data_IF_705996135315
#
_entry.id   IF_705996135315
#
_cell.length_a   1.000
_cell.length_b   1.000
_cell.length_c   1.000
_cell.angle_alpha   90.00
_cell.angle_beta   90.00
_cell.angle_gamma   90.00
#
_symmetry.space_group_name_H-M   'P 1'
#
loop_
_entity.id
_entity.type
_entity.pdbx_description
1 polymer ?
#
# COMPACT_ATOMS: atom_id res chain seq x y z
N UNK A 1 26.84 27.26 29.71
CA UNK A 1 26.32 26.11 29.32
C UNK A 1 24.50 25.88 29.96
N UNK A 2 23.80 26.44 29.91
CA UNK A 2 22.46 25.82 30.31
C UNK A 2 21.46 24.91 29.30
N UNK A 3 21.65 23.84 30.30
CA UNK A 3 20.89 22.48 29.57
C UNK A 3 19.22 23.25 29.93
N UNK A 4 18.63 23.30 28.73
CA UNK A 4 17.14 23.61 28.66
C UNK A 4 16.98 21.86 29.05
N UNK A 5 15.86 22.02 29.89
CA UNK A 5 14.86 20.67 30.18
C UNK A 5 13.84 20.79 29.51
N UNK A 6 13.23 19.65 28.77
CA UNK A 6 12.03 19.40 27.81
C UNK A 6 10.92 19.18 28.97
N UNK A 7 10.21 20.15 29.31
CA UNK A 7 8.94 19.86 30.61
C UNK A 7 7.95 18.58 29.40
N UNK A 8 7.52 17.51 29.81
CA UNK A 8 6.52 17.28 28.91
C UNK A 8 5.17 17.25 29.58
N UNK A 9 4.25 18.29 29.36
CA UNK A 9 3.27 18.49 30.18
C UNK A 9 2.09 16.70 29.57
N UNK A 10 1.10 16.19 30.93
CA UNK A 10 0.79 15.39 30.66
C UNK A 10 -0.78 16.05 30.44
N UNK A 11 -1.18 15.71 29.47
CA UNK A 11 -2.30 16.02 28.77
C UNK A 11 -3.30 15.48 27.20
N UNK A 12 -4.19 15.23 27.19
CA UNK A 12 -3.99 14.36 25.87
C UNK A 12 -3.50 14.79 24.53
N UNK A 13 -2.86 15.58 24.50
CA UNK A 13 -2.10 16.27 23.42
C UNK A 13 -0.62 15.89 23.69
N UNK A 14 0.36 15.35 22.93
CA UNK A 14 1.61 15.40 23.08
C UNK A 14 2.47 16.29 21.84
N UNK A 15 2.39 17.62 22.78
CA UNK A 15 2.99 19.00 22.54
C UNK A 15 4.81 18.72 22.50
N UNK A 16 5.71 18.45 21.28
CA UNK A 16 6.89 18.46 21.42
C UNK A 16 7.40 20.35 21.28
N UNK A 17 7.24 20.97 22.04
CA UNK A 17 7.93 22.51 21.98
C UNK A 17 9.37 22.32 22.62
N UNK A 18 10.56 22.00 22.13
CA UNK A 18 11.51 22.17 22.18
C UNK A 18 13.10 22.92 21.39
N UNK A 19 13.54 24.10 21.81
CA UNK A 19 14.74 24.54 20.81
C UNK A 19 15.80 23.47 20.86
N UNK A 20 16.07 23.02 19.50
CA UNK A 20 17.13 22.08 19.27
C UNK A 20 18.29 23.16 19.30
N UNK A 21 19.61 22.73 20.24
CA UNK A 21 20.88 23.21 20.38
C UNK A 21 21.51 22.79 18.77
N UNK A 22 22.14 24.04 18.53
CA UNK A 22 23.27 23.99 17.72
C UNK A 22 23.98 22.48 18.09
N UNK A 23 24.34 21.55 16.72
CA UNK A 23 25.18 20.55 16.87
C UNK A 23 24.60 19.61 17.22
N UNK A 24 23.29 19.33 17.52
CA UNK A 24 21.96 18.42 17.88
C UNK A 24 21.90 17.48 16.52
N UNK A 25 22.21 16.12 16.40
CA UNK A 25 21.86 15.50 14.87
C UNK A 25 20.38 15.08 15.00
N UNK A 26 19.90 14.82 16.11
CA UNK A 26 18.62 13.87 16.17
C UNK A 26 18.19 14.48 17.78
N UNK A 27 16.76 14.03 17.88
CA UNK A 27 16.07 14.40 18.85
C UNK A 27 16.01 12.68 19.24
N UNK A 28 15.44 12.40 20.52
CA UNK A 28 15.33 11.03 21.11
C UNK A 28 13.73 11.25 22.06
N UNK A 29 13.06 10.05 21.54
CA UNK A 29 12.11 10.14 22.44
C UNK A 29 11.78 8.71 22.56
N UNK A 30 11.73 8.71 24.52
CA UNK A 30 11.52 7.44 25.21
C UNK A 30 10.35 7.74 25.84
N UNK A 31 9.43 6.30 25.33
CA UNK A 31 8.36 6.20 26.31
C UNK A 31 8.46 4.91 26.72
N UNK A 32 7.71 4.81 28.05
CA UNK A 32 8.37 3.74 29.09
C UNK A 32 7.00 4.21 30.30
N UNK A 33 6.92 2.68 30.58
CA UNK A 33 5.90 2.50 31.42
C UNK A 33 6.45 2.32 33.11
N UNK A 34 6.43 3.43 33.77
CA UNK A 34 6.95 3.51 34.95
C UNK A 34 7.23 2.63 36.32
N UNK A 35 6.41 1.59 36.19
CA UNK A 35 6.86 0.76 37.13
C UNK A 35 7.16 -0.72 36.45
N UNK A 36 7.90 -0.32 35.60
CA UNK A 36 8.35 -1.21 34.78
C UNK A 36 9.79 -0.65 34.41
N UNK A 37 11.08 -0.99 35.25
CA UNK A 37 12.27 -0.37 34.60
C UNK A 37 12.67 -0.07 33.11
N UNK A 38 12.93 0.68 32.66
CA UNK A 38 13.48 1.22 31.16
C UNK A 38 13.33 -0.09 30.42
N UNK A 39 13.83 -1.30 30.72
CA UNK A 39 13.87 -2.14 29.85
C UNK A 39 12.40 -2.52 29.58
N UNK A 40 12.26 -1.98 28.36
CA UNK A 40 10.88 -2.45 27.75
C UNK A 40 10.37 -1.07 26.66
N UNK A 41 11.57 0.12 27.42
CA UNK A 41 10.98 1.72 26.29
C UNK A 41 10.68 1.47 25.37
N UNK A 42 10.30 1.94 24.28
CA UNK A 42 10.47 2.57 23.46
C UNK A 42 11.27 3.85 22.72
N UNK A 43 12.16 3.67 22.09
CA UNK A 43 13.17 4.77 21.64
C UNK A 43 13.19 5.46 20.45
N UNK A 44 12.48 6.43 20.55
CA UNK A 44 11.90 7.01 18.89
C UNK A 44 13.06 7.96 18.36
N UNK A 45 14.38 7.92 17.66
CA UNK A 45 15.16 9.00 17.21
C UNK A 45 15.12 9.13 15.49
N UNK A 46 14.53 10.76 15.95
CA UNK A 46 13.72 11.56 14.57
C UNK A 46 15.81 12.03 13.96
N UNK A 47 15.58 12.34 12.72
CA UNK A 47 16.74 13.05 12.59
C UNK A 47 16.40 14.91 12.50
N UNK A 48 17.02 15.54 12.71
CA UNK A 48 17.01 16.63 13.13
C UNK A 48 16.82 17.43 11.79
N UNK A 49 16.75 17.67 10.25
CA UNK A 49 16.20 17.57 9.33
C UNK A 49 15.01 17.43 8.93
N UNK A 50 14.34 16.35 9.79
CA UNK A 50 12.80 15.34 9.67
C UNK A 50 12.22 16.30 10.73
N UNK A 51 12.74 17.18 11.20
CA UNK A 51 11.96 17.58 12.47
C UNK A 51 10.61 19.19 12.51
N UNK A 52 11.32 19.65 11.44
CA UNK A 52 10.43 20.37 10.69
C UNK A 52 8.83 19.68 10.02
N UNK A 53 8.81 18.61 9.68
CA UNK A 53 8.31 17.93 8.96
C UNK A 53 7.42 16.74 10.02
N UNK A 54 7.80 16.73 10.82
CA UNK A 54 7.35 15.56 11.89
C UNK A 54 5.86 16.01 12.48
N UNK A 55 5.48 16.84 12.09
CA UNK A 55 4.41 17.34 13.07
C UNK A 55 3.17 16.49 13.18
N UNK A 56 2.79 15.30 11.76
CA UNK A 56 1.55 14.21 12.18
C UNK A 56 2.05 13.55 13.06
N UNK A 57 3.49 13.55 13.92
CA UNK A 57 3.67 12.46 14.38
C UNK A 57 2.65 12.67 15.88
N UNK A 58 2.44 14.40 16.48
CA UNK A 58 1.62 14.66 17.51
C UNK A 58 -0.18 14.16 17.20
N UNK A 59 0.09 13.70 16.32
CA UNK A 59 -1.57 13.62 16.17
C UNK A 59 -1.99 11.31 16.44
N UNK A 60 -0.78 11.15 16.60
CA UNK A 60 -0.71 9.37 17.42
C UNK A 60 -0.91 9.51 18.68
N UNK A 61 -1.64 8.05 19.18
CA UNK A 61 -1.73 7.93 20.68
C UNK A 61 -0.50 7.18 21.12
N UNK A 62 -0.25 6.86 22.59
CA UNK A 62 0.69 6.28 23.28
C UNK A 62 1.44 4.94 22.88
N UNK A 63 -0.58 4.30 22.35
CA UNK A 63 -0.03 3.07 21.83
C UNK A 63 0.13 2.90 20.65
N UNK A 64 -0.09 3.75 19.83
CA UNK A 64 0.60 3.83 18.76
C UNK A 64 1.85 4.30 18.42
N UNK A 65 2.46 4.87 19.30
CA UNK A 65 3.99 5.45 19.55
C UNK A 65 4.62 4.01 20.05
N UNK A 66 3.85 3.47 21.24
CA UNK A 66 4.74 1.77 21.52
C UNK A 66 5.22 0.92 20.32
N UNK A 67 4.28 1.19 19.84
CA UNK A 67 4.11 -0.14 18.33
C UNK A 67 4.92 0.43 17.04
N UNK A 68 5.53 1.68 17.58
CA UNK A 68 6.55 2.46 16.52
C UNK A 68 7.37 1.49 15.56
N UNK A 69 8.13 0.55 16.09
CA UNK A 69 9.15 0.13 15.25
C UNK A 69 8.45 -1.41 15.02
N UNK A 70 7.07 -2.06 15.55
CA UNK A 70 6.45 -2.81 14.41
C UNK A 70 6.50 -2.96 13.17
N UNK A 71 5.45 -2.03 12.49
CA UNK A 71 5.67 -2.35 11.34
C UNK A 71 7.22 -2.15 9.83
N UNK A 72 7.18 -3.06 9.37
CA UNK A 72 8.56 -2.94 8.45
C UNK A 72 8.16 -2.65 7.27
N UNK A 73 8.39 -1.44 6.89
CA UNK A 73 8.67 -1.56 5.53
C UNK A 73 9.19 -2.14 4.23
N UNK A 74 9.39 -2.51 2.97
CA UNK A 74 10.00 -2.65 2.34
C UNK A 74 9.97 -2.26 0.65
N UNK A 75 10.71 -1.27 -0.23
CA UNK A 75 10.35 -0.66 -1.09
C UNK A 75 10.85 -1.73 -2.27
N UNK A 76 9.69 -1.96 -3.17
CA UNK A 76 9.81 -3.21 -4.32
C UNK A 76 9.56 -2.09 -5.25
N UNK A 77 10.63 -2.21 -6.24
CA UNK A 77 10.70 -1.34 -7.79
C UNK A 77 10.64 -2.39 -8.75
N UNK A 78 9.73 -2.25 -9.67
CA UNK A 78 10.02 -2.84 -11.02
C UNK A 78 10.34 -2.16 -12.01
N UNK A 79 11.32 -2.65 -13.10
CA UNK A 79 11.85 -1.48 -13.93
C UNK A 79 12.31 -2.68 -15.18
N UNK A 80 12.17 -1.98 -16.62
CA UNK A 80 12.28 -2.77 -17.94
C UNK A 80 13.74 -2.02 -18.45
N UNK A 81 13.11 -1.24 -19.19
CA UNK A 81 14.19 -0.31 -20.16
C UNK A 81 13.61 1.22 -20.28
N UNK A 82 13.15 1.75 -19.61
CA UNK A 82 13.21 3.25 -19.17
C UNK A 82 14.03 4.13 -17.92
N UNK A 83 15.15 4.56 -18.29
CA UNK A 83 16.72 4.71 -17.17
C UNK A 83 15.72 6.07 -17.23
N UNK A 84 15.84 7.08 -17.77
CA UNK A 84 14.95 8.29 -17.31
C UNK A 84 13.66 8.40 -16.53
N UNK A 85 13.11 7.65 -16.75
CA UNK A 85 11.57 7.28 -15.94
C UNK A 85 12.47 6.65 -14.64
N UNK A 86 13.23 5.30 -14.41
CA UNK A 86 13.58 4.90 -13.49
C UNK A 86 14.25 5.84 -12.70
N UNK A 87 15.06 6.86 -13.23
CA UNK A 87 16.23 7.65 -12.33
C UNK A 87 14.97 8.94 -11.83
N UNK A 88 14.07 9.19 -12.15
CA UNK A 88 12.92 10.06 -11.80
C UNK A 88 12.54 9.10 -10.10
N UNK A 89 12.41 8.00 -10.04
CA UNK A 89 11.59 7.34 -9.37
C UNK A 89 12.60 7.44 -8.34
N UNK A 90 13.90 6.83 -8.74
CA UNK A 90 15.19 6.56 -7.40
C UNK A 90 15.52 7.45 -6.66
N UNK A 91 15.26 9.24 -7.62
CA UNK A 91 15.51 10.53 -6.97
C UNK A 91 14.06 10.65 -6.36
N UNK A 92 13.10 10.38 -6.19
CA UNK A 92 11.72 10.50 -5.41
C UNK A 92 12.11 10.02 -4.00
N UNK A 93 12.24 8.49 -4.52
CA UNK A 93 12.45 7.75 -3.18
C UNK A 93 13.98 7.65 -2.06
N UNK A 94 14.99 8.37 -3.05
CA UNK A 94 15.91 8.78 -1.94
C UNK A 94 15.70 10.47 -1.41
N UNK A 95 14.64 10.89 -1.81
CA UNK A 95 14.06 12.04 -1.35
C UNK A 95 13.27 12.40 -0.03
N UNK A 96 12.67 10.93 0.04
CA UNK A 96 11.84 10.48 1.11
C UNK A 96 12.23 10.75 2.63
N UNK A 97 11.75 11.22 3.74
CA UNK A 97 11.82 11.47 4.83
C UNK A 97 11.15 10.06 5.74
N UNK A 98 11.90 9.67 6.32
CA UNK A 98 12.39 8.04 6.92
C UNK A 98 12.12 8.41 8.49
N UNK A 99 12.08 9.26 8.79
CA UNK A 99 12.23 9.77 9.77
C UNK A 99 13.00 9.11 10.89
N UNK A 100 14.12 8.11 10.82
CA UNK A 100 15.04 7.80 11.57
C UNK A 100 14.78 6.04 11.53
N UNK A 101 13.43 5.79 10.20
CA UNK A 101 13.19 4.61 10.25
C UNK A 101 14.34 4.07 9.44
N UNK A 102 14.42 1.72 9.81
CA UNK A 102 15.30 1.38 8.57
C UNK A 102 14.71 0.92 7.92
N UNK A 103 14.77 1.25 5.91
CA UNK A 103 13.82 0.90 5.08
C UNK A 103 14.51 0.05 4.28
N UNK A 104 14.39 -0.85 3.87
CA UNK A 104 14.96 -1.74 2.76
C UNK A 104 14.49 -1.60 1.44
N UNK A 105 14.86 -1.74 0.22
CA UNK A 105 14.97 -0.92 -1.23
C UNK A 105 15.33 -2.81 -1.79
N UNK A 106 13.96 -3.07 -2.78
CA UNK A 106 14.44 -4.22 -3.84
C UNK A 106 14.30 -3.44 -5.26
N UNK A 107 15.24 -3.83 -5.71
CA UNK A 107 14.85 -3.32 -7.42
C UNK A 107 15.28 -4.46 -8.85
N UNK A 108 13.99 -4.65 -8.96
CA UNK A 108 13.52 -5.72 -9.77
C UNK A 108 13.86 -5.52 -11.18
N UNK A 109 14.84 -5.82 -12.30
CA UNK A 109 15.08 -6.02 -13.60
C UNK A 109 14.74 -6.91 -14.52
N UNK A 110 14.05 -6.91 -15.39
CA UNK A 110 13.72 -8.01 -16.22
C UNK A 110 14.78 -8.39 -17.15
N UNK A 111 14.61 -9.57 -17.56
CA UNK A 111 16.06 -9.71 -18.09
C UNK A 111 16.06 -9.45 -19.36
N UNK A 112 15.57 -8.49 -20.07
CA UNK A 112 15.40 -7.67 -21.56
C UNK A 112 15.71 -6.21 -21.02
N UNK A 113 16.62 -5.82 -19.43
CA UNK A 113 16.37 -4.62 -18.95
C UNK A 113 17.93 -4.12 -20.08
N UNK A 114 17.96 -2.58 -20.61
CA UNK A 114 18.83 -1.93 -21.53
C UNK A 114 20.28 -1.92 -20.35
N UNK A 115 21.23 -1.68 -21.34
CA UNK A 115 22.61 -1.28 -20.83
C UNK A 115 22.46 0.23 -19.69
N UNK A 116 21.42 1.23 -20.47
CA UNK A 116 21.25 1.78 -19.87
C UNK A 116 20.77 2.50 -17.95
N UNK A 117 19.76 1.28 -18.28
CA UNK A 117 18.83 0.96 -16.67
C UNK A 117 19.80 0.29 -15.82
N UNK A 118 20.54 -0.82 -16.41
CA UNK A 118 20.93 -1.52 -15.82
C UNK A 118 22.36 -0.26 -14.67
N UNK A 119 22.88 0.35 -16.17
CA UNK A 119 24.02 1.56 -15.13
C UNK A 119 23.01 2.05 -13.90
N UNK A 120 21.92 3.08 -14.38
CA UNK A 120 21.46 3.55 -13.21
C UNK A 120 21.26 2.93 -11.99
N UNK A 121 20.89 1.65 -11.98
CA UNK A 121 20.66 0.51 -11.14
C UNK A 121 22.08 0.43 -10.17
N UNK A 122 23.09 0.29 -10.91
CA UNK A 122 24.52 0.29 -9.87
C UNK A 122 25.17 1.63 -9.52
N UNK A 123 24.55 2.43 -9.90
CA UNK A 123 24.94 3.49 -9.43
C UNK A 123 24.27 4.40 -8.28
N UNK A 124 23.27 3.92 -8.05
CA UNK A 124 22.23 4.07 -7.31
C UNK A 124 22.76 3.65 -5.57
N UNK A 125 22.71 4.48 -4.96
CA UNK A 125 22.71 4.60 -3.53
C UNK A 125 21.77 4.26 -2.29
N UNK A 126 21.96 3.84 -1.53
CA UNK A 126 20.81 4.06 -0.73
C UNK A 126 21.36 3.94 1.08
N UNK A 127 20.74 4.83 1.63
CA UNK A 127 21.42 5.17 2.55
C UNK A 127 20.50 4.92 4.31
N UNK A 128 19.18 4.20 3.82
CA UNK A 128 18.36 4.23 4.55
C UNK A 128 17.95 2.42 4.95
N UNK A 129 18.59 2.31 4.82
CA UNK A 129 18.97 0.73 4.81
C UNK A 129 19.44 -0.46 3.87
N UNK A 130 19.02 -1.74 3.48
CA UNK A 130 19.71 -2.71 2.97
C UNK A 130 18.97 -2.60 1.00
N UNK A 131 20.14 -2.75 0.33
CA UNK A 131 19.89 -2.83 -1.20
C UNK A 131 19.62 -4.17 -1.96
N UNK A 132 18.84 -4.74 -2.08
CA UNK A 132 18.89 -6.05 -3.26
C UNK A 132 18.64 -5.63 -4.29
N UNK A 133 19.00 -6.69 -4.92
CA UNK A 133 18.67 -6.23 -6.66
C UNK A 133 18.76 -7.58 -7.25
N UNK A 134 17.62 -7.88 -8.04
CA UNK A 134 17.48 -8.94 -8.53
C UNK A 134 17.07 -8.74 -10.34
N UNK A 135 18.15 -9.50 -11.10
CA UNK A 135 18.07 -9.51 -12.66
C UNK A 135 17.59 -10.61 -13.34
N UNK A 136 16.16 -10.96 -13.70
CA UNK A 136 15.70 -12.31 -14.30
C UNK A 136 16.52 -12.42 -14.93
N UNK A 137 16.89 -14.14 -15.13
CA UNK A 137 17.72 -15.01 -16.42
C UNK A 137 16.58 -15.25 -17.67
N UNK A 138 15.51 -15.23 -17.24
CA UNK A 138 13.97 -15.18 -17.91
C UNK A 138 13.35 -14.58 -18.01
N UNK A 139 12.52 -14.27 -19.49
CA UNK A 139 11.84 -13.27 -19.65
C UNK A 139 10.52 -13.71 -18.95
N UNK A 140 9.94 -12.89 -17.74
CA UNK A 140 8.79 -13.25 -16.81
C UNK A 140 7.89 -12.63 -17.11
N UNK A 141 7.87 -11.16 -17.84
CA UNK A 141 6.33 -10.54 -18.35
C UNK A 141 5.82 -9.55 -16.98
N UNK A 142 5.09 -9.23 -17.25
CA UNK A 142 4.69 -7.84 -15.64
C UNK A 142 3.54 -9.12 -14.80
N UNK A 143 3.07 -9.82 -15.24
CA UNK A 143 1.71 -10.46 -13.93
C UNK A 143 3.02 -10.22 -12.80
N UNK A 144 4.16 -11.88 -13.39
CA UNK A 144 5.32 -12.20 -12.79
C UNK A 144 6.08 -11.09 -11.89
N UNK A 145 6.78 -9.86 -12.76
CA UNK A 145 7.03 -8.75 -12.27
C UNK A 145 6.79 -8.76 -11.28
N UNK A 146 5.32 -8.11 -11.51
CA UNK A 146 4.53 -7.52 -9.77
C UNK A 146 4.48 -8.73 -8.72
N UNK A 147 4.06 -9.74 -8.87
CA UNK A 147 4.00 -11.10 -7.96
C UNK A 147 4.88 -11.37 -7.38
N UNK A 148 5.68 -11.56 -7.98
CA UNK A 148 6.76 -12.50 -7.55
C UNK A 148 8.28 -10.66 -6.83
N UNK A 149 7.64 -9.70 -7.12
CA UNK A 149 8.61 -8.56 -6.57
C UNK A 149 8.86 -8.25 -4.78
N UNK A 150 7.33 -9.14 -4.21
CA UNK A 150 7.63 -8.83 -2.79
C UNK A 150 6.82 -10.15 -2.30
N UNK A 151 7.52 -10.43 -1.19
CA UNK A 151 6.49 -11.45 -0.38
C UNK A 151 6.89 -11.15 1.43
N UNK A 152 5.92 -11.39 1.93
CA UNK A 152 6.07 -11.10 3.05
C UNK A 152 6.79 -12.31 4.11
N UNK A 153 7.85 -11.48 5.04
CA UNK A 153 8.49 -12.40 5.66
C UNK A 153 7.46 -12.81 7.09
N UNK A 154 6.74 -11.69 7.79
CA UNK A 154 5.73 -11.97 9.11
C UNK A 154 4.37 -10.93 8.59
N UNK A 155 3.44 -10.77 9.79
CA UNK A 155 2.62 -9.77 9.57
C UNK A 155 2.62 -8.72 10.05
N UNK A 156 3.84 -8.47 9.95
CA UNK A 156 4.57 -6.92 10.42
C UNK A 156 5.77 -6.38 9.14
N UNK A 157 5.36 -7.50 7.93
CA UNK A 157 6.80 -7.12 7.47
C UNK A 157 5.48 -6.69 5.60
N UNK A 158 5.55 -5.16 5.78
CA UNK A 158 4.67 -4.83 4.37
C UNK A 158 5.57 -4.39 3.45
N UNK A 159 4.84 -4.34 2.16
CA UNK A 159 5.62 -4.11 0.65
C UNK A 159 4.92 -3.01 0.14
N UNK A 160 6.07 -1.80 -0.10
CA UNK A 160 5.83 -0.91 -0.84
C UNK A 160 5.96 -1.31 -2.67
N UNK A 161 4.56 -1.26 -3.53
CA UNK A 161 4.89 -1.58 -4.80
C UNK A 161 5.28 -0.86 -5.92
N UNK A 162 6.29 -0.29 -6.60
CA UNK A 162 6.55 0.93 -7.46
C UNK A 162 6.89 0.04 -8.79
N UNK A 163 6.15 0.55 -9.67
CA UNK A 163 6.92 0.75 -11.30
C UNK A 163 7.21 1.61 -11.90
N UNK A 164 8.56 1.61 -12.30
CA UNK A 164 9.39 2.62 -13.04
C UNK A 164 8.83 4.13 -13.84
N UNK A 165 7.89 4.49 -13.42
CA UNK A 165 6.40 5.15 -14.21
C UNK A 165 6.13 5.98 -13.19
N UNK A 166 6.42 5.33 -12.17
CA UNK A 166 6.10 6.15 -10.76
C UNK A 166 6.84 7.38 -10.04
N UNK A 167 6.37 8.68 -9.23
CA UNK A 167 7.38 9.42 -8.80
C UNK A 167 6.48 9.86 -7.31
N UNK A 168 7.29 9.82 -6.48
CA UNK A 168 6.92 10.35 -4.60
C UNK A 168 6.66 11.26 -4.26
N UNK A 169 6.21 11.43 -3.41
CA UNK A 169 5.87 12.81 -2.37
C UNK A 169 7.03 12.18 -1.63
N UNK A 170 8.07 13.38 -1.16
CA UNK A 170 8.66 13.66 0.29
C UNK A 170 8.08 12.93 0.82
N UNK A 171 6.75 12.90 1.91
CA UNK A 171 5.76 12.87 2.35
C UNK A 171 5.50 11.64 2.25
N UNK A 172 5.44 11.06 1.50
CA UNK A 172 5.01 9.49 1.10
C UNK A 172 5.40 8.10 2.46
N UNK A 173 6.41 8.49 2.56
CA UNK A 173 6.81 7.41 4.18
C UNK A 173 5.83 8.31 5.23
N UNK A 174 5.64 9.03 5.68
CA UNK A 174 4.78 10.00 6.96
C UNK A 174 3.61 9.08 6.77
N UNK A 175 3.00 8.96 5.62
CA UNK A 175 1.28 8.94 5.07
C UNK A 175 1.19 7.04 5.17
N UNK A 176 2.00 6.62 5.03
CA UNK A 176 1.93 5.10 5.24
C UNK A 176 2.76 4.74 6.53
N UNK A 177 3.37 5.40 7.06
CA UNK A 177 3.92 5.22 8.98
C UNK A 177 2.53 5.47 9.48
N UNK A 178 1.73 6.69 9.23
CA UNK A 178 0.65 7.24 10.19
C UNK A 178 -0.12 6.06 10.16
N UNK A 179 -0.49 5.72 8.68
CA UNK A 179 -2.11 5.07 8.27
C UNK A 179 -1.48 3.80 8.81
N UNK A 180 -0.72 3.29 9.11
CA UNK A 180 -0.21 1.65 9.41
C UNK A 180 -0.39 2.02 10.73
N UNK A 181 0.42 2.76 11.77
CA UNK A 181 0.13 2.80 12.93
C UNK A 181 -1.48 2.78 13.37
N UNK A 182 -2.50 4.13 12.83
CA UNK A 182 -3.20 4.14 13.34
C UNK A 182 -4.55 3.06 12.94
N UNK A 183 -4.52 2.20 11.86
CA UNK A 183 -5.12 1.34 11.56
C UNK A 183 -4.73 -0.56 11.53
N UNK A 184 -3.68 -0.62 11.81
CA UNK A 184 -3.12 -1.72 11.82
C UNK A 184 -2.50 -2.33 13.27
N UNK A 185 -2.01 -1.35 14.15
CA UNK A 185 -1.46 -0.97 15.35
C UNK A 185 -2.15 -0.52 16.75
N UNK A 186 -1.64 -0.26 17.77
CA UNK A 186 -1.99 0.08 18.73
C UNK A 186 -3.43 -0.42 19.58
N UNK A 187 -4.47 0.77 19.15
CA UNK A 187 -5.46 0.13 20.01
C UNK A 187 -6.66 -0.71 18.95
N UNK A 188 -6.08 -0.26 17.60
CA UNK A 188 -7.21 -0.98 16.27
C UNK A 188 -6.51 -2.30 16.01
N UNK A 189 -5.73 -2.84 17.01
CA UNK A 189 -4.29 -4.26 16.33
C UNK A 189 -5.94 -4.96 15.73
N UNK A 190 -5.90 -6.19 14.66
CA UNK A 190 -7.14 -6.95 14.31
C UNK A 190 -8.35 -6.29 14.41
N UNK A 191 -8.74 -4.78 13.67
CA UNK A 191 -9.59 -4.50 13.91
C UNK A 191 -10.27 -4.67 12.25
N UNK A 192 -9.03 -3.89 11.89
CA UNK A 192 -9.16 -3.94 10.05
C UNK A 192 -8.58 -5.21 9.13
N UNK A 193 -9.09 -5.81 9.60
CA UNK A 193 -8.84 -7.62 8.79
C UNK A 193 -9.45 -7.06 7.16
N UNK A 194 -10.26 -6.38 7.00
CA UNK A 194 -10.60 -6.25 5.53
C UNK A 194 -9.45 -5.58 5.06
N UNK A 195 -8.65 -4.17 5.35
CA UNK A 195 -7.65 -3.78 4.99
C UNK A 195 -6.22 -4.57 4.24
N UNK A 196 -6.57 -4.46 2.78
CA UNK A 196 -5.17 -5.08 2.34
C UNK A 196 -4.27 -4.26 1.75
N UNK A 197 -4.26 -2.84 1.80
CA UNK A 197 -3.38 -2.38 1.53
C UNK A 197 -3.54 -0.71 1.57
N UNK A 198 -2.81 0.26 1.27
CA UNK A 198 -2.57 2.09 1.61
C UNK A 198 -2.24 2.29 -0.11
N UNK A 199 -3.23 3.04 -0.53
CA UNK A 199 -2.61 3.73 -1.98
C UNK A 199 -1.78 5.01 -1.50
N UNK A 200 -0.88 5.09 -2.51
CA UNK A 200 -0.14 6.95 -2.12
C UNK A 200 -0.79 7.77 -2.98
N UNK A 201 -1.77 7.01 -4.37
CA UNK A 201 -2.13 7.96 -5.11
C UNK A 201 -3.88 8.20 -4.65
N UNK A 202 -4.28 9.34 -5.46
CA UNK A 202 -5.70 9.63 -5.40
C UNK A 202 -6.14 9.72 -6.47
N UNK A 203 -7.50 8.92 -6.74
CA UNK A 203 -7.99 8.01 -7.48
C UNK A 203 -8.71 9.34 -8.48
N UNK A 204 -8.60 9.66 -9.52
CA UNK A 204 -8.89 10.55 -10.23
C UNK A 204 -10.21 10.27 -11.46
N UNK A 205 -10.39 8.58 -11.56
CA UNK A 205 -11.36 7.90 -12.38
C UNK A 205 -11.67 6.71 -11.69
N UNK A 206 -12.72 5.72 -11.63
CA UNK A 206 -12.88 4.80 -11.76
C UNK A 206 -12.76 3.82 -12.61
N UNK A 207 -11.98 3.23 -12.53
CA UNK A 207 -11.82 1.93 -13.98
C UNK A 207 -12.36 1.10 -14.58
N UNK A 208 -12.95 0.79 -13.67
CA UNK A 208 -14.43 -0.79 -13.13
C UNK A 208 -15.36 -0.76 -14.12
N UNK A 209 -16.30 0.40 -14.90
CA UNK A 209 -17.35 0.11 -15.62
C UNK A 209 -16.79 -0.63 -16.66
N UNK A 210 -17.83 -1.06 -17.18
CA UNK A 210 -17.51 -1.66 -18.22
C UNK A 210 -17.83 -0.84 -19.76
N UNK A 211 -18.21 -0.02 -19.38
CA UNK A 211 -18.01 1.08 -20.68
C UNK A 211 -16.84 2.08 -20.73
N UNK A 212 -16.19 1.67 -19.75
CA UNK A 212 -14.62 2.84 -19.65
C UNK A 212 -14.57 3.05 -18.36
N UNK A 213 -13.03 4.45 -18.24
CA UNK A 213 -13.03 4.90 -17.05
C UNK A 213 -13.52 5.96 -17.03
N UNK A 214 -14.40 6.23 -15.78
CA UNK A 214 -15.41 6.99 -15.21
C UNK A 214 -14.55 8.54 -14.40
N UNK A 215 -14.73 9.51 -15.11
CA UNK A 215 -14.49 10.69 -13.87
C UNK A 215 -14.63 10.32 -12.33
N UNK A 216 -13.86 10.70 -11.44
CA UNK A 216 -14.22 10.05 -9.99
C UNK A 216 -13.28 11.15 -9.06
N UNK A 217 -14.70 12.27 -8.18
CA UNK A 217 -14.38 13.13 -7.41
C UNK A 217 -14.72 12.65 -6.20
N UNK A 218 -13.94 12.02 -5.28
CA UNK A 218 -14.43 11.73 -4.15
C UNK A 218 -15.02 12.70 -3.04
N UNK A 219 -14.27 14.24 -3.43
CA UNK A 219 -14.54 15.76 -2.23
C UNK A 219 -16.31 15.51 -2.58
N UNK A 220 -16.75 15.35 -3.63
CA UNK A 220 -18.13 16.12 -4.21
C UNK A 220 -18.79 14.73 -4.09
N UNK A 221 -18.55 13.40 -4.17
CA UNK A 221 -19.67 12.52 -3.16
C UNK A 221 -19.85 12.42 -1.82
N UNK A 222 -18.43 12.85 -1.06
CA UNK A 222 -18.68 12.92 0.22
C UNK A 222 -19.16 13.78 0.97
N UNK A 223 -19.33 15.23 0.13
CA UNK A 223 -20.01 16.67 0.40
C UNK A 223 -21.62 16.46 0.34
N UNK A 224 -21.79 15.36 -0.84
CA UNK A 224 -23.26 14.88 -1.18
C UNK A 224 -23.83 13.66 -0.34
N UNK A 225 -23.07 13.27 0.37
CA UNK A 225 -23.67 12.44 1.48
C UNK A 225 -23.13 12.35 2.97
N UNK A 226 -22.71 13.21 3.01
CA UNK A 226 -22.77 14.18 4.66
C UNK A 226 -21.06 14.26 5.34
N UNK A 227 -20.73 13.66 4.70
CA UNK A 227 -18.81 13.18 4.76
C UNK A 227 -17.91 14.60 5.01
N UNK A 228 -17.02 14.79 5.53
CA UNK A 228 -16.01 15.48 5.13
C UNK A 228 -15.56 15.41 3.93
N UNK A 229 -15.20 16.16 2.71
CA UNK A 229 -15.00 16.29 1.58
C UNK A 229 -13.90 15.78 1.61
N UNK A 230 -12.74 16.06 2.80
CA UNK A 230 -10.88 15.76 2.04
C UNK A 230 -10.96 14.87 3.01
N UNK A 231 -11.88 13.80 3.43
CA UNK A 231 -11.53 12.90 4.34
C UNK A 231 -11.20 11.79 3.62
N UNK A 232 -9.80 11.07 4.17
CA UNK A 232 -9.55 9.70 3.23
C UNK A 232 -10.42 8.46 3.48
N UNK A 233 -10.60 7.00 2.73
CA UNK A 233 -11.74 6.39 2.64
C UNK A 233 -11.29 4.86 2.19
N UNK A 234 -11.80 4.18 2.08
CA UNK A 234 -11.72 3.08 1.99
C UNK A 234 -12.47 2.48 0.08
N UNK A 235 -11.97 1.73 -0.30
CA UNK A 235 -12.16 1.21 -1.77
C UNK A 235 -11.93 0.24 -1.88
N UNK A 236 -12.51 -0.99 -2.45
CA UNK A 236 -12.23 -2.28 -3.06
C UNK A 236 -11.20 -2.17 -4.37
N UNK A 237 -11.08 -1.31 -4.79
CA UNK A 237 -10.41 -1.01 -6.13
C UNK A 237 -8.99 -0.85 -5.89
N UNK A 238 -7.97 -1.93 -6.10
CA UNK A 238 -6.51 -2.16 -5.52
C UNK A 238 -5.96 -0.62 -6.45
N UNK A 239 -4.39 -0.25 -6.03
CA UNK A 239 -4.05 0.73 -6.52
C UNK A 239 -3.10 0.26 -7.19
N UNK A 240 -2.21 0.57 -8.51
CA UNK A 240 -1.33 0.24 -9.16
C UNK A 240 -0.33 1.10 -9.71
N UNK A 241 -0.34 2.20 -9.16
CA UNK A 241 0.66 3.82 -9.25
C UNK A 241 1.49 4.14 -8.06
N UNK A 242 2.01 3.30 -7.10
CA UNK A 242 2.43 2.96 -5.52
C UNK A 242 1.40 2.88 -4.92
N UNK A 243 1.77 1.69 -4.24
CA UNK A 243 0.75 1.04 -3.40
C UNK A 243 1.16 -0.19 -2.06
N UNK A 244 1.31 0.35 -1.10
CA UNK A 244 1.62 -0.71 0.45
C UNK A 244 0.53 -2.15 0.26
N UNK A 245 1.04 -2.95 -0.05
CA UNK A 245 0.70 -4.55 0.21
C UNK A 245 0.64 -4.83 1.28
N UNK A 246 -0.43 -5.31 2.18
CA UNK A 246 -0.39 -6.45 3.40
C UNK A 246 -0.04 -7.72 3.31
N UNK A 247 0.50 -7.61 4.49
CA UNK A 247 1.08 -9.46 4.52
C UNK A 247 0.06 -10.42 3.94
N UNK A 248 -0.80 -10.57 5.28
CA UNK A 248 -1.52 -11.58 4.92
C UNK A 248 -2.29 -11.51 3.42
N UNK A 249 -3.10 -10.19 3.03
CA UNK A 249 -3.75 -10.53 2.13
C UNK A 249 -2.91 -10.33 0.63
N UNK A 250 -1.56 -10.43 0.69
CA UNK A 250 -0.64 -10.54 -0.05
C UNK A 250 -0.51 -11.82 -0.63
N UNK A 251 0.30 -12.47 0.96
CA UNK A 251 0.36 -14.43 0.89
C UNK A 251 -1.06 -15.33 0.54
N UNK A 252 -1.86 -14.53 0.80
CA UNK A 252 -3.66 -15.58 0.12
C UNK A 252 -3.50 -15.34 -1.37
N UNK A 253 -3.05 -13.74 -1.82
CA UNK A 253 -3.08 -14.00 -3.11
C UNK A 253 -2.58 -15.10 -3.85
N UNK A 254 -1.28 -14.85 -3.50
CA UNK A 254 0.03 -15.61 -4.33
C UNK A 254 -0.94 -17.16 -4.48
N UNK A 255 -1.65 -17.42 -3.34
CA UNK A 255 -2.42 -19.12 -2.62
C UNK A 255 -3.50 -18.93 -3.35
N UNK A 256 -4.20 -17.82 -3.94
CA UNK A 256 -5.32 -17.64 -4.55
C UNK A 256 -4.98 -17.79 -6.38
N UNK A 257 -4.13 -16.99 -6.57
CA UNK A 257 -3.41 -16.54 -7.91
C UNK A 257 -2.97 -18.35 -8.29
N UNK A 258 -2.20 -18.99 -7.74
CA UNK A 258 -1.73 -20.02 -8.39
C UNK A 258 -2.94 -21.10 -8.19
N UNK A 259 -3.94 -21.29 -7.14
CA UNK A 259 -4.80 -21.61 -7.55
C UNK A 259 -5.66 -21.84 -8.69
N UNK A 260 -6.23 -20.52 -9.20
CA UNK A 260 -6.47 -19.94 -10.37
C UNK A 260 -5.90 -20.36 -11.38
N UNK A 261 -5.14 -20.08 -11.17
CA UNK A 261 -4.29 -20.81 -12.56
C UNK A 261 -4.00 -22.36 -12.98
N UNK A 262 -4.00 -23.31 -11.81
CA UNK A 262 -4.56 -24.36 -11.83
C UNK A 262 -5.32 -24.56 -12.39
N UNK A 263 -6.53 -24.24 -12.91
CA UNK A 263 -7.97 -24.26 -13.18
C UNK A 263 -8.23 -25.50 -11.91
N UNK A 264 -7.65 -25.93 -11.16
CA UNK A 264 -8.39 -26.91 -10.11
C UNK A 264 -9.67 -26.42 -9.69
N UNK A 265 -9.43 -25.40 -8.70
CA UNK A 265 -11.04 -24.16 -9.36
C UNK A 265 -12.41 -24.34 -9.94
N UNK A 266 -11.50 -23.49 -10.88
CA UNK A 266 -12.49 -22.73 -11.95
C UNK A 266 -11.99 -23.10 -12.87
N UNK A 267 -12.28 -23.30 -14.04
CA UNK A 267 -11.50 -22.81 -15.66
C UNK A 267 -11.14 -21.14 -15.48
N UNK A 268 -10.27 -21.23 -16.37
CA UNK A 268 -9.02 -19.30 -16.17
C UNK A 268 -10.39 -18.77 -16.56
N UNK A 269 -11.04 -18.63 -17.85
CA UNK A 269 -11.64 -18.19 -18.27
C UNK A 269 -13.01 -17.41 -17.30
N UNK A 270 -13.65 -18.71 -16.18
CA UNK A 270 -14.62 -18.37 -15.48
C UNK A 270 -15.07 -16.93 -14.54
N UNK A 271 -15.70 -15.99 -14.79
CA UNK A 271 -16.44 -14.97 -14.35
C UNK A 271 -16.52 -14.96 -12.98
N UNK A 272 -15.62 -14.57 -12.21
CA UNK A 272 -15.62 -14.46 -10.67
C UNK A 272 -16.43 -12.88 -10.02
N UNK A 273 -15.98 -12.06 -10.88
CA UNK A 273 -16.75 -10.64 -10.14
C UNK A 273 -17.85 -10.52 -11.55
N UNK A 274 -18.87 -10.53 -11.50
CA UNK A 274 -20.28 -9.79 -12.51
C UNK A 274 -19.52 -8.66 -12.31
N UNK A 275 -20.33 -7.93 -14.02
CA UNK A 275 -20.09 -6.74 -14.69
C UNK A 275 -19.35 -5.93 -14.37
N UNK A 276 -18.28 -6.49 -14.37
CA UNK A 276 -16.43 -5.08 -14.65
C UNK A 276 -15.77 -5.51 -15.32
N UNK A 277 -15.45 -4.66 -15.46
CA UNK A 277 -14.04 -4.21 -17.28
C UNK A 277 -13.09 -5.47 -16.71
N UNK A 278 -12.50 -5.21 -15.14
CA UNK A 278 -11.31 -6.21 -14.99
C UNK A 278 -11.38 -7.72 -16.13
N UNK A 279 -12.44 -8.00 -15.92
CA UNK A 279 -12.66 -9.78 -16.84
C UNK A 279 -11.66 -9.53 -17.94
N UNK A 280 -11.71 -8.40 -18.45
CA UNK A 280 -11.15 -8.55 -20.21
C UNK A 280 -9.34 -8.15 -19.98
N UNK A 281 -8.68 -8.03 -18.39
CA UNK A 281 -7.44 -8.29 -18.55
C UNK A 281 -6.69 -9.12 -18.25
N UNK A 282 -7.06 -10.66 -18.85
CA UNK A 282 -6.53 -11.65 -18.62
C UNK A 282 -5.65 -11.82 -18.81
N UNK A 283 -4.25 -11.17 -18.91
CA UNK A 283 -2.90 -10.33 -18.64
C UNK A 283 -2.27 -9.70 -17.46
N UNK A 284 -3.41 -9.21 -16.70
CA UNK A 284 -3.25 -8.21 -15.77
C UNK A 284 -3.30 -9.20 -14.48
N UNK A 285 -2.28 -9.17 -13.22
CA UNK A 285 -2.10 -9.54 -12.23
C UNK A 285 -3.73 -8.97 -11.36
N UNK A 286 -4.04 -8.10 -11.68
CA UNK A 286 -4.92 -6.81 -10.80
C UNK A 286 -6.19 -7.39 -11.06
N UNK A 287 -6.59 -8.19 -12.11
CA UNK A 287 -7.52 -9.11 -12.61
C UNK A 287 -8.23 -9.90 -11.52
N UNK A 288 -7.00 -10.97 -10.95
CA UNK A 288 -6.88 -11.87 -10.36
C UNK A 288 -6.88 -11.14 -8.63
N UNK A 289 -6.70 -10.07 -8.66
CA UNK A 289 -6.04 -9.47 -7.16
C UNK A 289 -8.17 -8.81 -7.07
N UNK A 290 -8.39 -8.39 -8.02
CA UNK A 290 -10.00 -7.76 -7.78
C UNK A 290 -10.91 -9.28 -7.75
N UNK A 291 -10.97 -10.02 -7.88
CA UNK A 291 -11.74 -11.31 -7.94
C UNK A 291 -11.19 -11.46 -6.31
N UNK A 292 -10.25 -12.21 -5.62
CA UNK A 292 -10.14 -12.35 -4.67
C UNK A 292 -10.58 -10.94 -3.17
N UNK A 293 -10.40 -9.89 -4.10
CA UNK A 293 -10.89 -8.35 -3.21
C UNK A 293 -12.29 -8.47 -2.89
N UNK A 294 -13.10 -8.94 -3.89
CA UNK A 294 -14.38 -8.89 -4.44
C UNK A 294 -14.85 -10.00 -3.27
N UNK A 295 -14.59 -11.48 -3.53
CA UNK A 295 -15.21 -12.51 -2.62
C UNK A 295 -14.91 -12.40 -1.26
N UNK A 296 -13.70 -11.78 -1.02
CA UNK A 296 -13.58 -11.32 0.87
C UNK A 296 -14.32 -10.18 1.27
N UNK A 297 -14.71 -9.21 0.40
CA UNK A 297 -15.21 -8.02 0.72
C UNK A 297 -13.69 -6.73 1.19
N UNK A 298 -12.30 -7.40 0.74
CA UNK A 298 -11.50 -6.14 1.27
C UNK A 298 -11.44 -5.41 0.58
N UNK A 299 -10.90 -3.82 1.42
CA UNK A 299 -10.82 -2.93 0.70
C UNK A 299 -9.41 -2.13 0.91
N UNK A 300 -8.88 -1.27 0.35
CA UNK A 300 -7.75 -0.60 0.20
C UNK A 300 -8.23 1.60 0.61
N UNK A 301 -6.98 1.67 2.04
CA UNK A 301 -6.93 2.85 2.13
C UNK A 301 -6.54 3.91 0.91
N UNK A 302 -7.49 5.36 0.67
CA UNK A 302 -6.86 5.99 -0.12
C UNK A 302 -7.06 7.28 0.49
N UNK A 303 -6.00 8.34 0.40
CA UNK A 303 -6.01 9.79 0.21
C UNK A 303 -6.83 10.37 -0.11
N UNK A 304 -7.54 11.42 0.02
CA UNK A 304 -8.16 12.15 -0.24
C UNK A 304 -8.30 13.98 0.12
N UNK A 305 -7.22 14.47 -0.44
CA UNK A 305 -6.53 15.57 -0.29
C UNK A 305 -7.10 16.84 -1.24
N UNK A 306 -6.99 18.18 -1.03
CA UNK A 306 -7.69 18.97 -1.65
C UNK A 306 -6.58 19.06 -3.03
N UNK A 307 -7.92 19.01 -4.08
CA UNK A 307 -6.82 19.59 -5.61
C UNK A 307 -6.04 18.11 -6.41
N UNK A 308 -6.53 16.90 -5.71
CA UNK A 308 -5.86 15.34 -6.17
C UNK A 308 -4.33 15.30 -5.40
N UNK A 309 -4.35 16.49 -4.28
CA UNK A 309 -2.68 16.30 -4.16
C UNK A 309 -2.14 14.74 -3.54
N UNK A 310 -1.47 14.02 -3.81
CA UNK A 310 -1.44 13.08 -3.56
C UNK A 310 0.62 12.50 -2.99
N UNK A 311 0.63 11.12 -2.81
CA UNK A 311 1.54 10.82 -2.24
C UNK A 311 2.50 9.98 -3.32
N UNK A 312 2.03 9.81 -4.40
CA UNK A 312 2.52 9.58 -5.61
C UNK A 312 1.68 10.02 -6.73
N UNK A 313 2.11 9.85 -7.44
CA UNK A 313 1.86 10.52 -9.29
C UNK A 313 2.39 9.35 -10.52
N UNK A 314 1.74 9.00 -11.17
CA UNK A 314 1.92 8.13 -12.77
C UNK A 314 2.20 8.85 -14.06
N UNK A 315 3.49 8.93 -14.31
CA UNK A 315 4.06 9.89 -15.49
C UNK A 315 3.55 9.28 -16.84
N UNK A 316 2.60 7.67 -16.91
CA UNK A 316 1.78 7.32 -17.95
C UNK A 316 3.30 6.96 -19.27
N UNK A 317 4.28 6.30 -18.57
CA UNK A 317 5.16 6.02 -19.94
C UNK A 317 4.83 5.18 -20.72
N UNK A 318 5.15 5.46 -22.29
CA UNK A 318 4.94 4.14 -22.68
C UNK A 318 5.36 2.88 -22.63
N UNK A 319 4.57 1.96 -23.12
CA UNK A 319 5.08 0.56 -22.42
C UNK A 319 3.68 -0.64 -23.04
N UNK A 320 3.84 -1.51 -21.77
CA UNK A 320 2.51 -2.51 -22.03
C UNK A 320 1.42 -1.92 -22.41
N UNK A 321 1.19 -0.74 -21.10
CA UNK A 321 -0.47 -0.44 -21.08
C UNK A 321 -0.84 0.89 -21.76
N UNK A 322 0.44 1.83 -22.15
CA UNK A 322 0.11 3.12 -22.73
C UNK A 322 0.79 3.00 -24.42
N UNK A 323 0.37 3.35 -25.16
CA UNK A 323 0.70 3.27 -26.42
C UNK A 323 1.28 4.60 -26.88
N UNK A 324 0.52 5.36 -26.56
CA UNK A 324 0.49 7.12 -27.11
C UNK A 324 0.38 7.74 -25.49
N UNK A 325 0.87 8.68 -25.11
CA UNK A 325 1.04 9.91 -24.34
C UNK A 325 0.64 11.58 -24.68
N UNK A 326 -0.66 11.76 -24.68
CA UNK A 326 -1.29 12.45 -25.16
C UNK A 326 -1.60 13.57 -23.95
N UNK A 327 -1.60 15.11 -23.94
CA UNK A 327 -1.66 15.51 -22.79
C UNK A 327 -2.68 15.44 -22.39
N UNK A 328 -3.99 14.82 -22.77
CA UNK A 328 -5.42 14.74 -21.89
C UNK A 328 -4.88 13.16 -21.56
N UNK A 329 -4.43 12.35 -21.98
CA UNK A 329 -4.36 11.20 -20.84
C UNK A 329 -3.80 11.77 -19.62
N UNK A 330 -2.02 12.55 -20.35
CA UNK A 330 -1.31 13.14 -18.89
C UNK A 330 -2.26 13.38 -17.72
N UNK A 331 -3.28 14.60 -18.31
CA UNK A 331 -3.92 15.40 -17.15
C UNK A 331 -5.04 14.47 -16.30
N UNK A 332 -5.14 13.53 -17.35
CA UNK A 332 -6.65 12.20 -16.59
C UNK A 332 -5.65 11.69 -15.56
N UNK A 333 -4.69 11.09 -15.42
CA UNK A 333 -3.59 10.10 -14.48
C UNK A 333 -2.75 10.72 -13.89
N UNK A 334 -2.21 12.09 -14.03
CA UNK A 334 -0.91 12.82 -13.36
C UNK A 334 -1.89 13.85 -12.06
N UNK A 335 -0.89 13.90 -10.95
CA UNK A 335 -1.40 14.06 -9.45
C UNK A 335 -0.65 15.18 -9.00
N UNK A 336 -0.88 16.30 -8.54
CA UNK A 336 0.15 16.88 -8.00
C UNK A 336 0.75 16.18 -6.60
N UNK A 337 2.12 16.36 -6.49
CA UNK A 337 2.76 15.60 -4.99
C UNK A 337 2.67 16.77 -4.03
N UNK A 338 2.50 16.05 -2.81
CA UNK A 338 2.74 17.03 -1.63
C UNK A 338 3.73 16.94 -1.44
N UNK A 339 4.15 18.66 -1.14
CA UNK A 339 5.69 18.75 -1.16
C UNK A 339 6.19 18.84 0.60
N UNK A 340 7.48 19.21 0.90
CA UNK A 340 7.50 19.92 1.95
C UNK A 340 7.29 21.52 2.32
N UNK A 341 6.45 21.66 3.43
CA UNK A 341 6.19 23.04 3.81
C UNK A 341 7.24 24.07 3.72
N UNK A 342 8.28 23.97 3.09
CA UNK A 342 9.04 25.11 3.08
C UNK A 342 9.28 25.12 1.53
N UNK A 343 9.14 24.35 0.76
CA UNK A 343 9.00 24.12 -1.34
C UNK A 343 7.76 24.77 -1.73
N UNK A 344 6.84 24.86 -1.20
CA UNK A 344 5.66 25.61 -1.95
C UNK A 344 5.15 26.68 -1.28
N UNK A 345 4.03 27.01 -2.60
CA UNK A 345 3.29 28.46 -2.17
C UNK A 345 1.91 27.69 -1.62
N UNK A 346 1.47 26.26 -1.63
CA UNK A 346 0.37 25.81 -1.38
C UNK A 346 0.97 24.61 -0.51
N UNK A 347 0.64 25.09 0.91
CA UNK A 347 0.95 24.18 2.16
C UNK A 347 -0.10 23.36 2.67
N UNK A 348 -0.55 22.03 1.60
CA UNK A 348 -1.14 21.16 1.81
C UNK A 348 -0.17 20.39 2.96
N UNK A 349 -0.47 19.94 3.71
CA UNK A 349 0.06 19.05 5.06
C UNK A 349 -0.69 17.67 5.07
N UNK A 350 0.14 17.13 5.91
CA UNK A 350 -0.45 15.53 6.11
C UNK A 350 -1.79 15.56 7.38
N UNK A 351 -1.69 16.70 7.97
CA UNK A 351 -2.62 16.91 8.96
C UNK A 351 -4.22 17.79 8.33
N UNK A 352 -3.93 17.86 7.26
CA UNK A 352 -4.89 18.93 6.64
C UNK A 352 -6.11 17.89 6.11
N UNK A 353 -6.23 17.13 7.21
CA UNK A 353 -7.96 16.12 7.41
C UNK A 353 -8.38 16.83 8.72
N UNK A 354 -9.95 16.18 8.68
CA UNK A 354 -10.99 16.33 9.23
C UNK A 354 -10.78 16.29 11.14
N UNK A 355 -10.62 17.09 11.56
CA UNK A 355 -10.19 17.30 13.13
C UNK A 355 -8.34 16.99 13.32
N UNK A 356 -7.51 17.41 12.21
CA UNK A 356 -6.43 17.46 12.61
C UNK A 356 -5.58 16.19 12.85
N UNK A 357 -6.63 14.67 12.26
CA UNK A 357 -6.21 13.49 12.92
C UNK A 357 -6.76 12.16 12.06
N UNK A 358 -6.10 11.32 11.41
CA UNK A 358 -6.62 10.02 10.94
C UNK A 358 -8.05 9.77 11.31
N UNK A 359 -9.07 9.97 11.04
CA UNK A 359 -10.38 9.85 11.25
C UNK A 359 -10.54 8.00 11.86
N UNK A 360 -11.34 7.52 12.55
CA UNK A 360 -11.55 6.39 13.25
C UNK A 360 -12.58 5.48 12.50
N UNK A 361 -13.83 6.19 11.79
CA UNK A 361 -14.57 5.90 10.63
C UNK A 361 -13.83 6.16 9.61
N UNK A 362 -14.22 5.53 8.07
CA UNK A 362 -14.24 6.00 6.93
C UNK A 362 -15.30 5.82 5.87
N UNK A 363 -15.73 7.10 5.26
CA UNK A 363 -16.15 6.21 3.94
C UNK A 363 -16.21 4.84 3.19
N UNK A 364 -17.03 3.91 3.02
CA UNK A 364 -16.28 2.77 2.27
C UNK A 364 -16.43 2.99 0.84
N UNK A 365 -15.82 2.59 -0.16
CA UNK A 365 -16.76 2.42 -1.61
C UNK A 365 -16.35 1.08 -2.33
N UNK A 366 -17.29 0.44 -3.00
CA UNK A 366 -16.82 -0.98 -3.79
C UNK A 366 -16.59 -0.14 -4.95
N UNK A 367 -16.46 -1.51 -5.72
CA UNK A 367 -15.41 -1.27 -7.25
C UNK A 367 -16.13 -0.61 -8.15
N UNK A 368 -17.23 -0.09 -8.28
CA UNK A 368 -17.83 1.13 -9.06
C UNK A 368 -17.66 2.25 -8.87
N UNK A 369 -16.94 2.19 -7.65
CA UNK A 369 -16.85 4.16 -6.81
C UNK A 369 -18.04 4.58 -6.04
N UNK A 370 -19.07 3.51 -6.02
CA UNK A 370 -20.03 3.57 -5.15
C UNK A 370 -20.32 3.65 -3.25
N UNK A 371 -21.04 4.34 -2.36
CA UNK A 371 -20.70 4.55 -1.20
C UNK A 371 -21.42 2.96 -0.88
N UNK A 372 -21.04 2.42 -0.01
CA UNK A 372 -21.60 1.12 0.49
C UNK A 372 -20.85 1.13 2.00
N UNK A 373 -20.75 -0.31 2.63
CA UNK A 373 -20.07 -0.44 4.17
C UNK A 373 -19.61 -2.27 3.74
N UNK A 374 -18.04 -2.14 4.89
CA UNK A 374 -17.63 -3.43 4.96
C UNK A 374 -18.90 -4.86 5.18
N UNK A 375 -20.24 -4.46 5.87
CA UNK A 375 -20.79 -5.53 5.89
C UNK A 375 -21.39 -6.16 4.68
N UNK A 376 -21.95 -5.04 3.64
CA UNK A 376 -22.59 -5.01 2.26
C UNK A 376 -21.65 -5.46 1.80
N UNK A 377 -20.45 -5.10 1.34
CA UNK A 377 -19.55 -5.88 0.60
C UNK A 377 -19.00 -7.86 1.25
N UNK A 378 -18.74 -7.80 2.35
CA UNK A 378 -18.71 -9.14 2.73
C UNK A 378 -20.00 -10.39 1.93
N UNK A 379 -21.40 -9.64 2.47
CA UNK A 379 -22.48 -10.22 1.96
C UNK A 379 -22.27 -10.41 0.31
N UNK A 380 -22.22 -9.72 -0.36
CA UNK A 380 -21.62 -9.75 -1.61
C UNK A 380 -20.92 -11.07 -2.26
N UNK A 381 -20.00 -11.11 -1.68
CA UNK A 381 -18.92 -11.55 -1.62
C UNK A 381 -19.11 -13.14 -1.59
N UNK A 382 -19.41 -12.99 -0.24
CA UNK A 382 -20.42 -14.08 0.46
C UNK A 382 -21.00 -15.08 -0.09
N UNK A 383 -22.48 -14.16 -0.79
CA UNK A 383 -23.54 -14.66 -1.82
C UNK A 383 -22.74 -15.04 -2.86
N UNK A 384 -22.10 -14.42 -3.86
CA UNK A 384 -21.19 -15.17 -4.55
C UNK A 384 -20.40 -16.53 -4.52
N UNK A 385 -19.83 -16.16 -3.54
CA UNK A 385 -19.23 -17.21 -3.50
C UNK A 385 -19.89 -18.84 -3.41
N UNK A 386 -20.98 -18.26 -2.63
CA UNK A 386 -21.93 -19.65 -2.35
C UNK A 386 -22.40 -20.37 -3.54
N UNK A 387 -22.71 -19.14 -4.81
CA UNK A 387 -22.72 -19.70 -6.06
C UNK A 387 -21.55 -20.26 -6.91
N UNK A 388 -20.83 -20.30 -6.53
CA UNK A 388 -19.30 -20.97 -7.47
C UNK A 388 -19.05 -21.57 -6.54
N UNK A 389 -19.19 -22.47 -5.66
CA UNK A 389 -18.84 -23.10 -4.30
C UNK A 389 -19.47 -23.67 -2.98
N UNK A 390 -19.44 -25.33 -3.15
CA UNK A 390 -20.74 -25.76 -1.88
C UNK A 390 -20.12 -25.91 -0.79
N UNK A 391 -19.24 -25.17 -0.16
CA UNK A 391 -19.17 -25.21 1.36
C UNK A 391 -18.69 -24.22 1.80
N UNK A 392 -19.41 -23.92 3.75
CA UNK A 392 -19.51 -23.03 3.95
C UNK A 392 -18.25 -22.21 5.12
N UNK A 393 -17.43 -23.34 5.36
CA UNK A 393 -16.71 -22.54 5.53
C UNK A 393 -15.02 -21.61 5.07
N UNK A 394 -14.77 -20.35 5.08
CA UNK A 394 -13.95 -19.66 4.82
C UNK A 394 -13.01 -19.42 5.71
N UNK A 395 -11.68 -19.35 5.88
CA UNK A 395 -10.93 -19.08 7.30
C UNK A 395 -10.55 -17.72 6.40
N UNK A 396 -9.82 -16.43 7.45
CA UNK A 396 -9.58 -15.20 7.02
C UNK A 396 -8.34 -15.46 6.24
N UNK A 397 -7.51 -15.05 5.30
CA UNK A 397 -6.63 -15.38 4.90
C UNK A 397 -6.11 -16.17 4.54
N UNK A 398 -7.06 -17.43 3.88
CA UNK A 398 -6.92 -18.79 3.15
C UNK A 398 -7.37 -18.83 1.76
N UNK A 399 -6.74 -19.19 0.97
CA UNK A 399 -7.65 -19.32 -0.33
C UNK A 399 -8.17 -20.49 -0.73
N UNK A 400 -7.37 -21.61 -0.28
CA UNK A 400 -7.88 -22.93 0.05
C UNK A 400 -8.53 -23.02 0.25
N UNK A 401 -9.74 -22.42 1.62
CA UNK A 401 -10.50 -22.51 1.91
C UNK A 401 -11.66 -21.46 1.40
N UNK A 402 -11.46 -20.02 0.96
CA UNK A 402 -12.33 -19.56 0.23
C UNK A 402 -12.53 -20.42 -1.26
N UNK A 403 -11.65 -21.40 -1.61
CA UNK A 403 -12.06 -21.92 -2.92
C UNK A 403 -12.34 -23.12 -2.42
N UNK A 404 -12.68 -24.08 -1.12
CA UNK A 404 -13.37 -25.19 -0.89
C UNK A 404 -12.70 -26.44 -1.64
N UNK A 405 -11.48 -26.22 -1.47
CA UNK A 405 -10.14 -26.80 -1.81
C UNK A 405 -9.98 -28.22 -0.91
N UNK A 406 -10.58 -28.30 0.81
CA UNK A 406 -10.08 -28.86 1.59
C UNK A 406 -9.84 -30.37 1.27
N UNK A 407 -10.39 -31.03 0.43
CA UNK A 407 -10.09 -32.64 0.33
C UNK A 407 -9.52 -32.86 -0.79
N UNK A 408 -9.07 -32.27 -2.12
CA UNK A 408 -8.53 -32.67 -3.17
C UNK A 408 -7.09 -33.12 -2.49
N UNK A 409 -6.34 -32.20 -1.98
CA UNK A 409 -4.60 -32.90 -1.87
C UNK A 409 -4.93 -34.22 -0.95
N UNK A 410 -5.86 -34.86 -0.41
CA UNK A 410 -6.00 -36.04 0.24
C UNK A 410 -6.16 -37.26 -0.93
N UNK A 411 -7.32 -36.99 -2.13
CA UNK A 411 -7.58 -38.28 -2.99
C UNK A 411 -6.39 -38.09 -3.95
N UNK A 412 -5.05 -37.02 -4.14
CA UNK A 412 -4.05 -37.33 -4.89
C UNK A 412 -3.15 -38.00 -4.21
N UNK A 413 -2.86 -37.59 -3.07
CA UNK A 413 -1.65 -38.68 -2.22
C UNK A 413 -2.25 -39.94 -2.06
N UNK A 414 -3.27 -40.37 -2.14
CA UNK A 414 -3.74 -41.62 -2.17
C UNK A 414 -3.83 -41.80 -3.63
N UNK A 415 -3.51 -41.73 -4.86
CA UNK A 415 -3.60 -42.01 -6.14
C UNK A 415 -2.53 -42.01 -6.61
N UNK A 416 -1.64 -41.22 -6.12
CA UNK A 416 0.11 -41.89 -6.69
C UNK A 416 0.75 -42.95 -5.47
N UNK A 417 -0.06 -43.34 -4.67
CA UNK A 417 0.66 -44.66 -3.47
C UNK A 417 0.12 -46.04 -4.29
N UNK A 418 -0.64 -45.71 -5.69
CA UNK A 418 -1.19 -46.77 -6.35
C UNK A 418 -0.71 -47.36 -7.49
N UNK A 419 0.49 -46.28 -7.80
CA UNK A 419 0.54 -46.80 -9.03
C UNK A 419 2.24 -46.92 -9.06
N UNK A 420 3.10 -48.22 -8.65
CA UNK A 420 4.34 -48.40 -8.15
C UNK A 420 4.13 -49.96 -6.84
N UNK A 421 3.88 -50.76 -8.07
CA UNK A 421 4.63 -52.39 -7.99
C UNK A 421 3.77 -53.08 -8.99
N UNK A 422 4.26 -53.44 -9.96
CA UNK A 422 4.59 -54.29 -10.88
C UNK A 422 5.42 -54.54 -11.59
#
# INVERSE_FOLDING_TARGET
>A
MQSGSCTVFYGPFISIEGRVPEGTIAVLITLAELDHHLRGATNVRIPRDDLFHSGWMASLTITEWRDWYLPRLTISIITKDRPESLSRLLHSVSNGRFFGDHVDIRIHLEQSTDHQTVQKVKDFKWDHGSLFIHHRVIHGGLLPAVVESWYPHTNDSYGLLLEDDVELSPLFYAWIKMTLLRYRYGDNRGRYLQLFGISLYQQKNIELHLDGRKPFNAPALFLDNGHPPITPYFSQIPCSWGAVYFPEHWAEFHDYLGIRFSEIAFPIDQVIVPDVRSNRWSKSWKKYFIELVFLRGYVMLYPNFPDFISLSTNHLEVGSHVKVRSKAKQDAFMVPLMQLSSDSKTTVNLLDLPNETLPSTLPVLNLTGSLTTFKELEAIGAARRSELVECEMSRTFEATGLLCLFNKKAADSQSMAGVGRH
#
